data_IF_441490324777
#
_entry.id   IF_441490324777
#
_cell.length_a   1.000
_cell.length_b   1.000
_cell.length_c   1.000
_cell.angle_alpha   90.00
_cell.angle_beta   90.00
_cell.angle_gamma   90.00
#
_symmetry.space_group_name_H-M   'P 1'
#
loop_
_entity.id
_entity.type
_entity.pdbx_description
1 polymer ?
#
# COMPACT_ATOMS: atom_id res chain seq x y z
N UNK A 1 3.38 -10.92 17.85
CA UNK A 1 3.92 -11.63 16.20
C UNK A 1 3.27 -10.31 15.65
N UNK A 2 4.10 -10.04 14.58
CA UNK A 2 3.46 -9.46 13.37
C UNK A 2 2.74 -9.77 12.43
N UNK A 3 1.60 -10.22 12.05
CA UNK A 3 1.21 -11.09 10.78
C UNK A 3 0.30 -10.32 9.67
N UNK A 4 0.57 -11.10 8.67
CA UNK A 4 -0.37 -10.26 7.13
C UNK A 4 -0.91 -9.54 7.43
N UNK A 5 -2.69 -10.16 8.40
CA UNK A 5 -3.54 -9.76 9.01
C UNK A 5 -3.16 -8.27 9.73
N UNK A 6 -2.13 -8.27 10.95
CA UNK A 6 -2.24 -7.51 11.82
C UNK A 6 -2.12 -5.84 10.59
N UNK A 7 -0.62 -6.23 9.74
CA UNK A 7 0.26 -5.63 9.33
C UNK A 7 -1.39 -4.56 8.14
N UNK A 8 -2.58 -5.04 7.85
CA UNK A 8 -3.65 -4.57 6.74
C UNK A 8 -4.38 -3.89 7.86
N UNK A 9 -4.62 -4.84 8.49
CA UNK A 9 -5.13 -3.44 9.96
C UNK A 9 -4.90 -2.33 10.23
N UNK A 10 -3.93 -2.33 10.76
CA UNK A 10 -2.73 -0.94 11.01
C UNK A 10 -2.95 -0.15 9.38
N UNK A 11 -3.01 -0.69 8.40
CA UNK A 11 -3.00 0.22 6.86
C UNK A 11 -4.12 0.28 6.69
N UNK A 12 -5.12 -0.27 7.46
CA UNK A 12 -6.84 -0.16 6.76
C UNK A 12 -7.55 1.17 6.01
N UNK A 13 -7.15 2.01 6.94
CA UNK A 13 -7.51 3.34 6.79
C UNK A 13 -6.36 4.25 5.10
N UNK A 14 -5.70 3.61 5.10
CA UNK A 14 -4.48 4.34 3.82
C UNK A 14 -4.94 3.52 2.82
N UNK A 15 -5.35 2.15 3.13
CA UNK A 15 -5.82 1.30 1.99
C UNK A 15 -6.89 1.63 1.05
N UNK A 16 -8.03 2.06 2.44
CA UNK A 16 -9.08 2.43 1.34
C UNK A 16 -8.99 3.92 0.97
N UNK A 17 -8.02 4.47 1.90
CA UNK A 17 -8.48 6.20 0.78
C UNK A 17 -7.39 6.04 -0.56
N UNK A 18 -6.45 5.26 -0.51
CA UNK A 18 -5.14 5.15 -1.67
C UNK A 18 -5.87 4.50 -2.69
N UNK A 19 -7.03 4.40 -3.95
CA UNK A 19 -7.56 3.44 -4.53
C UNK A 19 -6.43 2.86 -5.57
N UNK A 20 -5.00 3.80 -5.21
CA UNK A 20 -4.05 3.07 -6.74
C UNK A 20 -3.12 1.85 -6.56
N UNK A 21 -3.40 1.26 -4.96
CA UNK A 21 -2.49 0.17 -3.79
C UNK A 21 -3.46 -0.39 -3.45
N UNK A 22 -3.37 -1.86 -4.21
CA UNK A 22 -3.81 -2.81 -3.50
C UNK A 22 -3.28 -4.00 -2.74
N UNK A 23 -3.75 -4.68 -1.93
CA UNK A 23 -2.98 -6.07 -1.29
C UNK A 23 -3.82 -7.21 -1.52
N UNK A 24 -3.38 -8.47 -2.24
CA UNK A 24 -4.30 -9.41 -2.20
C UNK A 24 -2.85 -10.68 -1.66
N UNK A 25 -3.60 -11.63 -0.80
CA UNK A 25 -3.50 -12.60 0.31
C UNK A 25 -3.35 -13.97 -1.25
N UNK A 26 -2.02 -14.14 -1.20
CA UNK A 26 -1.70 -15.31 -1.60
C UNK A 26 -1.02 -16.34 -1.42
N UNK A 27 -1.21 -17.79 -1.85
CA UNK A 27 -0.17 -18.97 -1.24
C UNK A 27 1.11 -18.65 -0.89
N UNK A 28 2.13 -17.58 -1.34
CA UNK A 28 3.16 -17.34 -1.30
C UNK A 28 3.33 -15.99 -0.53
N UNK A 29 2.53 -15.15 -0.02
CA UNK A 29 1.95 -14.15 1.38
C UNK A 29 1.87 -13.41 0.63
N UNK A 30 1.59 -11.87 0.54
CA UNK A 30 1.13 -11.02 -0.06
C UNK A 30 1.47 -10.40 -0.84
N UNK A 31 0.85 -9.64 -2.40
CA UNK A 31 0.95 -9.14 -3.46
C UNK A 31 0.63 -7.84 -2.96
N UNK A 32 1.22 -6.74 -3.20
CA UNK A 32 1.05 -5.97 -3.55
C UNK A 32 1.07 -5.07 -4.51
N UNK A 33 0.04 -4.78 -5.20
CA UNK A 33 -0.09 -4.04 -6.56
C UNK A 33 -0.51 -2.46 -6.83
N UNK A 34 -0.24 -2.15 -7.51
CA UNK A 34 -0.14 -0.28 -8.06
C UNK A 34 -0.24 -0.04 -9.29
N UNK A 35 -1.76 0.59 -9.53
CA UNK A 35 -2.34 1.31 -10.36
C UNK A 35 -1.62 2.18 -11.01
N UNK A 36 -2.17 3.07 -11.83
CA UNK A 36 -1.86 4.51 -12.46
C UNK A 36 -3.07 5.28 -12.04
N UNK A 37 -3.55 6.33 -12.48
CA UNK A 37 -4.59 7.23 -12.06
C UNK A 37 -5.91 6.53 -12.93
N UNK A 38 -5.63 5.92 -14.29
CA UNK A 38 -6.62 5.25 -15.26
C UNK A 38 -7.05 4.00 -14.82
N UNK A 39 -6.25 3.32 -13.42
CA UNK A 39 -6.10 1.78 -13.01
C UNK A 39 -6.24 0.99 -14.22
N UNK A 40 -4.66 1.55 -14.57
CA UNK A 40 -3.81 0.40 -15.58
C UNK A 40 -2.78 0.16 -14.17
N UNK A 41 -2.91 -1.33 -15.15
CA UNK A 41 -1.65 -2.09 -13.56
C UNK A 41 -0.27 -1.38 -14.11
N UNK A 42 0.39 -1.46 -13.20
CA UNK A 42 1.81 -0.63 -13.11
C UNK A 42 2.90 -1.91 -12.80
N UNK A 43 3.02 -2.38 -11.46
CA UNK A 43 3.74 -3.21 -10.70
C UNK A 43 3.19 -3.74 -9.60
N UNK A 44 3.40 -4.79 -9.51
CA UNK A 44 3.39 -5.69 -8.51
C UNK A 44 4.55 -6.30 -7.20
N UNK A 45 4.22 -6.24 -6.44
CA UNK A 45 5.55 -7.10 -5.68
C UNK A 45 5.26 -8.06 -4.41
N UNK A 46 5.71 -9.24 -4.55
CA UNK A 46 5.54 -9.90 -3.29
C UNK A 46 5.63 -9.69 -2.02
N UNK A 47 5.53 -9.78 -1.20
CA UNK A 47 5.73 -9.88 0.09
C UNK A 47 5.58 -11.26 0.98
N UNK A 48 7.21 -11.38 1.40
CA UNK A 48 7.02 -12.65 1.94
C UNK A 48 6.86 -12.95 3.43
N UNK A 49 7.14 -12.25 4.13
CA UNK A 49 6.70 -11.61 5.22
C UNK A 49 6.16 -10.58 5.87
N UNK A 50 5.78 -10.07 6.72
CA UNK A 50 4.54 -9.33 7.22
C UNK A 50 5.84 -8.23 7.42
N UNK A 51 6.72 -8.27 7.45
CA UNK A 51 7.88 -7.23 8.37
C UNK A 51 7.74 -6.53 6.59
N UNK A 52 8.07 -7.13 5.58
CA UNK A 52 8.18 -7.00 4.15
C UNK A 52 6.80 -5.91 3.91
N UNK A 53 5.94 -6.93 4.04
CA UNK A 53 4.19 -5.55 3.67
C UNK A 53 4.50 -4.59 4.37
N UNK A 54 4.98 -4.65 5.73
CA UNK A 54 4.88 -3.34 6.85
C UNK A 54 5.66 -2.40 6.02
N UNK A 55 6.83 -2.57 5.83
CA UNK A 55 7.96 -1.70 5.05
C UNK A 55 7.46 -1.05 3.90
N UNK A 56 7.09 -1.96 2.95
CA UNK A 56 6.57 -1.49 1.78
C UNK A 56 5.10 -0.26 2.29
N UNK A 57 4.41 -1.36 2.95
CA UNK A 57 2.99 0.08 2.71
C UNK A 57 3.73 1.48 3.66
N UNK A 58 4.34 0.99 4.32
CA UNK A 58 4.97 2.29 4.93
C UNK A 58 5.34 3.41 4.24
N UNK A 59 6.34 3.11 3.56
CA UNK A 59 6.65 4.03 2.44
C UNK A 59 5.68 4.65 1.66
N UNK A 60 4.30 3.65 0.73
CA UNK A 60 3.60 4.02 0.15
C UNK A 60 2.84 5.35 0.64
N UNK A 61 2.47 4.86 1.94
CA UNK A 61 2.01 5.89 2.92
C UNK A 61 2.49 7.26 3.19
N UNK A 62 3.60 7.31 3.38
CA UNK A 62 4.75 8.32 3.84
C UNK A 62 4.35 8.83 1.72
N UNK A 63 4.67 8.44 0.77
CA UNK A 63 4.67 9.15 -0.38
C UNK A 63 3.22 9.91 -0.66
N UNK A 64 2.36 8.88 -0.17
CA UNK A 64 0.64 9.44 -0.43
C UNK A 64 0.17 10.55 0.21
N UNK A 65 1.24 10.63 1.85
CA UNK A 65 0.89 11.88 2.50
C UNK A 65 1.98 12.60 2.08
N UNK A 66 2.85 13.17 1.84
CA UNK A 66 3.37 13.74 1.14
C UNK A 66 2.90 14.22 -0.38
N UNK A 67 2.00 13.73 -1.08
CA UNK A 67 1.26 13.98 -2.11
C UNK A 67 0.46 14.90 -1.91
N UNK A 68 -0.79 14.14 -0.99
CA UNK A 68 -1.91 14.89 -0.17
C UNK A 68 -1.28 16.19 0.07
N UNK A 69 -0.37 16.64 1.17
CA UNK A 69 0.08 17.48 1.66
C UNK A 69 0.72 18.82 0.81
N UNK A 70 1.02 18.20 -0.77
CA UNK A 70 1.78 19.35 -1.65
C UNK A 70 0.18 19.35 -2.49
N UNK A 71 -0.32 18.61 -2.57
CA UNK A 71 -1.58 19.08 -3.05
C UNK A 71 -2.69 20.00 -2.53
N UNK A 72 -2.25 19.82 -1.05
CA UNK A 72 -3.70 20.72 -0.16
C UNK A 72 -2.65 22.40 -0.24
N UNK A 73 -1.62 22.48 -0.52
CA UNK A 73 -1.01 23.78 -0.70
C UNK A 73 -0.36 24.10 -1.78
N UNK A 74 -1.25 23.69 -3.11
CA UNK A 74 -1.14 23.96 -3.89
C UNK A 74 -2.07 25.85 -4.21
N UNK A 75 -1.80 26.53 -5.28
CA UNK A 75 -2.84 27.77 -5.27
C UNK A 75 -2.84 28.02 -6.53
#
# INVERSE_FOLDING_TARGET
>A
MLTFEKVLEIFADYLTADETIEVYISRHGCVRVEFDQDFHYCSGEVCHTPKELFNLLADDYRTYVEFELTKGRRE
#
